data_IF_031769542394
#
_entry.id   IF_031769542394
#
_cell.length_a   1.000
_cell.length_b   1.000
_cell.length_c   1.000
_cell.angle_alpha   90.00
_cell.angle_beta   90.00
_cell.angle_gamma   90.00
#
_symmetry.space_group_name_H-M   'P 1'
#
loop_
_entity.id
_entity.type
_entity.pdbx_description
1 polymer ?
2 water ?
#
# COMPACT_ATOMS: atom_id res chain seq x y z
N UNK A 1 -3.34 24.62 27.23
CA UNK A 1 -4.21 25.24 26.18
C UNK A 1 -4.22 24.36 24.97
N UNK A 2 -5.16 24.63 24.08
CA UNK A 2 -5.23 23.84 22.84
C UNK A 2 -3.98 23.99 21.98
N UNK A 3 -3.67 22.93 21.23
CA UNK A 3 -2.58 22.98 20.28
C UNK A 3 -2.88 24.01 19.21
N UNK A 4 -1.97 24.94 19.01
CA UNK A 4 -2.15 25.99 18.02
C UNK A 4 -1.39 25.69 16.74
N UNK A 5 -0.88 24.47 16.60
CA UNK A 5 -0.21 24.03 15.38
C UNK A 5 -0.87 22.74 14.94
N UNK A 6 -0.70 22.43 13.66
CA UNK A 6 -1.22 21.18 13.13
C UNK A 6 -0.15 20.10 13.21
N UNK A 7 -0.53 18.96 13.75
CA UNK A 7 0.36 17.81 13.80
C UNK A 7 0.44 17.19 12.43
N UNK A 8 1.51 16.43 12.20
CA UNK A 8 1.68 15.70 10.93
C UNK A 8 0.85 14.40 10.95
N UNK A 9 -0.46 14.56 10.75
CA UNK A 9 -1.39 13.45 10.90
C UNK A 9 -1.01 12.26 10.03
N UNK A 10 -0.94 11.09 10.68
CA UNK A 10 -0.67 9.86 10.00
C UNK A 10 0.76 9.67 9.57
N UNK A 11 1.65 10.60 9.91
CA UNK A 11 3.01 10.51 9.38
C UNK A 11 3.75 9.26 9.87
N UNK A 12 3.41 8.74 11.04
CA UNK A 12 4.09 7.51 11.48
C UNK A 12 3.81 6.37 10.52
N UNK A 13 2.57 6.30 10.01
CA UNK A 13 2.25 5.32 8.97
C UNK A 13 3.06 5.61 7.71
N UNK A 14 3.19 6.89 7.34
CA UNK A 14 3.94 7.23 6.13
C UNK A 14 5.40 6.82 6.25
N UNK A 15 6.02 7.07 7.42
CA UNK A 15 7.44 6.77 7.56
C UNK A 15 7.75 5.31 7.24
N UNK A 16 6.83 4.40 7.58
CA UNK A 16 7.11 2.98 7.45
C UNK A 16 6.37 2.33 6.28
N UNK A 17 5.74 3.12 5.42
CA UNK A 17 5.12 2.61 4.20
C UNK A 17 5.59 3.33 2.93
N UNK A 18 6.07 4.56 3.02
CA UNK A 18 6.53 5.31 1.86
C UNK A 18 8.04 5.40 1.91
N UNK A 19 8.71 4.84 0.90
CA UNK A 19 10.17 4.70 0.98
C UNK A 19 10.87 6.06 1.03
N UNK A 20 10.35 7.06 0.31
CA UNK A 20 11.00 8.37 0.34
C UNK A 20 10.95 8.96 1.75
N UNK A 21 9.84 8.74 2.46
CA UNK A 21 9.72 9.21 3.84
C UNK A 21 10.60 8.38 4.78
N UNK A 22 10.60 7.06 4.59
CA UNK A 22 11.47 6.17 5.37
C UNK A 22 12.92 6.59 5.26
N UNK A 23 13.35 7.00 4.05
CA UNK A 23 14.75 7.38 3.83
C UNK A 23 15.12 8.72 4.49
N UNK A 24 14.14 9.54 4.86
CA UNK A 24 14.41 10.86 5.45
C UNK A 24 13.22 11.28 6.30
N UNK A 25 13.04 10.65 7.49
CA UNK A 25 11.82 10.84 8.28
C UNK A 25 11.89 12.04 9.21
N UNK A 26 12.09 13.20 8.61
CA UNK A 26 12.31 14.41 9.36
C UNK A 26 11.23 15.44 9.05
N UNK A 27 11.14 16.44 9.92
CA UNK A 27 10.21 17.54 9.69
C UNK A 27 8.82 17.33 10.23
N UNK A 28 8.53 16.15 10.76
CA UNK A 28 7.23 15.90 11.33
C UNK A 28 7.01 16.63 12.63
N UNK A 29 5.77 17.04 12.83
CA UNK A 29 5.30 17.72 14.02
C UNK A 29 4.45 16.75 14.82
N UNK A 30 4.92 16.42 16.03
CA UNK A 30 4.32 15.36 16.82
C UNK A 30 4.10 15.85 18.24
N UNK A 31 3.20 15.18 18.94
CA UNK A 31 2.91 15.50 20.33
C UNK A 31 3.42 14.40 21.25
N UNK A 32 4.04 14.80 22.36
CA UNK A 32 4.49 13.79 23.31
C UNK A 32 3.27 13.15 23.96
N UNK A 33 3.23 11.81 23.94
CA UNK A 33 2.11 11.04 24.46
C UNK A 33 2.37 10.51 25.86
N UNK A 34 3.60 10.08 26.15
CA UNK A 34 3.96 9.63 27.48
C UNK A 34 5.47 9.63 27.59
N UNK A 35 5.96 9.88 28.80
CA UNK A 35 7.38 9.74 29.07
C UNK A 35 7.52 8.84 30.30
N UNK A 36 8.73 8.37 30.55
CA UNK A 36 8.97 7.49 31.70
C UNK A 36 9.73 8.17 32.83
N UNK A 45 15.10 2.53 30.29
CA UNK A 45 15.43 3.34 29.13
C UNK A 45 14.81 4.73 29.27
N UNK A 46 15.47 5.60 30.04
CA UNK A 46 14.88 6.90 30.36
C UNK A 46 14.66 7.77 29.14
N UNK A 47 15.23 7.41 28.00
CA UNK A 47 15.14 8.19 26.77
C UNK A 47 14.13 7.63 25.78
N UNK A 48 13.36 6.61 26.16
CA UNK A 48 12.33 6.04 25.30
C UNK A 48 11.01 6.67 25.69
N UNK A 49 10.36 7.31 24.74
CA UNK A 49 9.10 8.01 24.98
C UNK A 49 8.07 7.51 23.97
N UNK A 50 6.83 7.92 24.19
CA UNK A 50 5.76 7.69 23.21
C UNK A 50 5.36 9.03 22.64
N UNK A 51 5.21 9.09 21.31
CA UNK A 51 4.81 10.29 20.59
C UNK A 51 3.57 9.99 19.75
N UNK A 52 2.89 11.07 19.36
CA UNK A 52 1.62 11.02 18.65
C UNK A 52 1.69 11.90 17.42
N UNK A 53 1.17 11.38 16.29
CA UNK A 53 0.99 12.19 15.09
C UNK A 53 -0.43 12.70 14.93
N UNK A 54 -1.31 12.47 15.94
CA UNK A 54 -2.70 12.86 15.92
C UNK A 54 -3.64 11.73 15.51
N UNK A 55 -3.10 10.73 14.83
CA UNK A 55 -3.85 9.54 14.39
C UNK A 55 -3.26 8.30 15.04
N UNK A 56 -1.96 8.13 14.97
CA UNK A 56 -1.22 7.04 15.55
C UNK A 56 -0.31 7.53 16.67
N UNK A 57 0.02 6.61 17.57
CA UNK A 57 1.13 6.86 18.49
C UNK A 57 2.16 5.76 18.34
N UNK A 58 3.43 6.11 18.63
CA UNK A 58 4.51 5.15 18.42
C UNK A 58 5.64 5.48 19.39
N UNK A 59 6.56 4.55 19.54
CA UNK A 59 7.74 4.76 20.38
C UNK A 59 8.82 5.54 19.66
N UNK A 60 9.51 6.41 20.41
CA UNK A 60 10.65 7.16 19.88
C UNK A 60 11.77 7.05 20.90
N UNK A 61 12.98 6.83 20.40
CA UNK A 61 14.16 6.82 21.27
C UNK A 61 14.90 8.12 21.03
N UNK A 62 15.08 8.90 22.09
CA UNK A 62 15.77 10.19 21.99
C UNK A 62 17.24 9.94 22.26
N UNK A 63 18.09 10.37 21.33
CA UNK A 63 19.53 10.17 21.44
C UNK A 63 20.24 11.48 21.20
N UNK A 64 21.50 11.55 21.65
CA UNK A 64 22.38 12.67 21.30
C UNK A 64 21.72 13.98 21.68
N UNK A 65 21.66 14.97 20.79
CA UNK A 65 21.13 16.27 21.19
C UNK A 65 19.68 16.16 21.62
N UNK A 66 18.91 15.24 21.04
CA UNK A 66 17.54 15.09 21.50
C UNK A 66 17.47 14.61 22.96
N UNK A 67 18.40 13.76 23.38
CA UNK A 67 18.43 13.34 24.78
C UNK A 67 18.76 14.52 25.68
N UNK A 68 19.66 15.39 25.22
CA UNK A 68 20.00 16.57 26.01
C UNK A 68 18.81 17.51 26.14
N UNK A 69 18.07 17.71 25.06
CA UNK A 69 16.90 18.57 25.08
C UNK A 69 15.77 17.96 25.90
N UNK A 70 15.64 16.63 25.90
CA UNK A 70 14.68 15.99 26.79
C UNK A 70 14.87 16.49 28.20
N UNK A 71 16.13 16.56 28.62
CA UNK A 71 16.45 17.00 29.98
C UNK A 71 16.27 18.51 30.15
N UNK A 72 16.87 19.31 29.26
CA UNK A 72 16.83 20.76 29.44
C UNK A 72 15.41 21.30 29.29
N UNK A 73 14.61 20.67 28.46
CA UNK A 73 13.25 21.11 28.22
C UNK A 73 12.22 20.52 29.15
N UNK A 74 12.62 19.57 29.98
CA UNK A 74 11.68 18.96 30.87
C UNK A 74 10.50 18.38 30.10
N UNK A 75 10.80 17.69 29.00
CA UNK A 75 9.77 17.25 28.08
C UNK A 75 8.75 16.36 28.75
N UNK A 76 7.47 16.60 28.43
CA UNK A 76 6.35 15.89 29.06
C UNK A 76 5.22 15.69 28.07
N UNK A 77 4.28 14.85 28.49
CA UNK A 77 3.04 14.64 27.75
C UNK A 77 2.39 15.98 27.43
N UNK A 78 1.98 16.13 26.17
CA UNK A 78 1.35 17.33 25.65
C UNK A 78 2.29 18.25 24.91
N UNK A 79 3.59 18.21 25.21
CA UNK A 79 4.52 19.03 24.46
C UNK A 79 4.46 18.66 22.98
N UNK A 80 4.62 19.67 22.12
CA UNK A 80 4.64 19.48 20.67
C UNK A 80 6.03 19.80 20.17
N UNK A 81 6.61 18.88 19.37
CA UNK A 81 7.96 18.97 18.88
C UNK A 81 7.96 18.83 17.36
N UNK A 82 9.01 19.36 16.74
CA UNK A 82 9.30 19.12 15.33
C UNK A 82 10.60 18.34 15.24
N UNK A 83 10.57 17.17 14.60
CA UNK A 83 11.76 16.33 14.51
C UNK A 83 12.69 16.86 13.43
N UNK A 84 13.98 17.00 13.77
CA UNK A 84 14.97 17.57 12.87
C UNK A 84 15.90 16.51 12.30
N UNK A 85 16.35 15.57 13.13
CA UNK A 85 17.24 14.49 12.69
C UNK A 85 16.63 13.19 13.19
N UNK A 86 16.41 12.23 12.30
CA UNK A 86 15.80 10.98 12.72
C UNK A 86 16.05 9.88 11.70
N UNK A 87 15.85 8.65 12.17
CA UNK A 87 15.93 7.48 11.32
C UNK A 87 14.97 6.42 11.82
N UNK A 88 14.41 5.64 10.92
CA UNK A 88 13.43 4.63 11.32
C UNK A 88 14.12 3.37 11.78
N UNK A 89 13.44 2.64 12.66
CA UNK A 89 13.90 1.31 13.02
C UNK A 89 12.73 0.34 13.11
N UNK A 90 12.89 -0.81 12.44
CA UNK A 90 11.93 -1.90 12.53
C UNK A 90 12.65 -3.09 13.14
N UNK A 91 12.11 -3.60 14.24
CA UNK A 91 12.58 -4.84 14.84
C UNK A 91 11.63 -5.92 14.31
N UNK A 92 12.02 -6.54 13.19
CA UNK A 92 11.09 -7.44 12.49
C UNK A 92 10.73 -8.64 13.34
N UNK A 93 11.71 -9.22 14.04
CA UNK A 93 11.44 -10.42 14.83
C UNK A 93 10.34 -10.17 15.85
N UNK A 94 10.27 -8.96 16.39
CA UNK A 94 9.29 -8.60 17.40
C UNK A 94 8.16 -7.73 16.88
N UNK A 95 8.15 -7.40 15.57
CA UNK A 95 7.11 -6.56 14.96
C UNK A 95 7.00 -5.24 15.71
N UNK A 96 8.14 -4.70 16.11
CA UNK A 96 8.22 -3.46 16.87
C UNK A 96 8.82 -2.34 16.03
N UNK A 97 8.27 -1.13 16.18
CA UNK A 97 8.65 0.04 15.43
C UNK A 97 9.13 1.14 16.38
N UNK A 98 10.20 1.82 15.98
CA UNK A 98 10.75 2.92 16.79
C UNK A 98 11.27 4.00 15.86
N UNK A 99 11.07 5.26 16.24
CA UNK A 99 11.68 6.37 15.54
C UNK A 99 12.89 6.80 16.37
N UNK A 100 14.09 6.68 15.80
CA UNK A 100 15.33 7.08 16.48
C UNK A 100 15.53 8.57 16.19
N UNK A 101 15.40 9.41 17.23
CA UNK A 101 15.37 10.85 17.08
C UNK A 101 16.66 11.41 17.67
N UNK A 102 17.46 12.05 16.82
CA UNK A 102 18.71 12.65 17.25
C UNK A 102 18.62 14.15 17.51
N UNK A 103 17.59 14.84 17.02
CA UNK A 103 17.42 16.25 17.31
C UNK A 103 15.98 16.64 17.01
N UNK A 104 15.47 17.60 17.77
CA UNK A 104 14.12 18.11 17.57
C UNK A 104 14.11 19.52 18.14
N UNK A 105 13.05 20.24 17.80
CA UNK A 105 12.81 21.55 18.40
C UNK A 105 11.44 21.54 19.07
N UNK A 106 11.33 22.33 20.12
CA UNK A 106 10.08 22.48 20.85
C UNK A 106 9.21 23.51 20.14
N UNK A 107 7.98 23.12 19.83
CA UNK A 107 7.02 23.99 19.16
C UNK A 107 6.04 24.60 20.15
N UNK A 108 5.52 23.81 21.09
CA UNK A 108 4.55 24.29 22.08
C UNK A 108 4.66 23.45 23.34
N UNK A 109 4.61 24.12 24.50
CA UNK A 109 4.71 23.45 25.78
C UNK A 109 3.33 23.07 26.31
N UNK A 110 3.19 21.80 26.68
CA UNK A 110 2.05 21.32 27.46
C UNK A 110 0.71 21.67 26.80
N UNK A 111 0.60 21.40 25.51
CA UNK A 111 -0.66 21.57 24.82
C UNK A 111 -1.61 20.44 25.22
N UNK A 112 -2.91 20.72 25.17
CA UNK A 112 -3.90 19.67 25.38
C UNK A 112 -3.69 18.60 24.31
N UNK A 113 -3.91 17.34 24.67
CA UNK A 113 -3.72 16.27 23.68
C UNK A 113 -4.69 16.39 22.51
N UNK A 114 -4.14 16.32 21.29
CA UNK A 114 -4.97 16.37 20.09
C UNK A 114 -5.85 15.13 20.02
N UNK A 115 -5.27 13.97 20.31
CA UNK A 115 -6.02 12.71 20.27
C UNK A 115 -5.63 11.87 21.48
N UNK A 116 -6.61 11.59 22.33
CA UNK A 116 -6.34 10.78 23.48
C UNK A 116 -6.50 9.30 23.14
N UNK A 117 -7.16 8.98 22.02
CA UNK A 117 -7.46 7.61 21.64
C UNK A 117 -6.93 7.25 20.24
N UNK A 118 -5.64 7.44 20.07
CA UNK A 118 -4.93 7.11 18.86
C UNK A 118 -4.63 5.63 18.83
N UNK A 119 -4.28 5.14 17.63
CA UNK A 119 -3.94 3.74 17.42
C UNK A 119 -2.43 3.57 17.58
N UNK A 120 -2.02 2.55 18.34
CA UNK A 120 -0.60 2.23 18.47
C UNK A 120 -0.08 1.69 17.15
N UNK A 121 1.00 2.27 16.65
CA UNK A 121 1.48 1.92 15.32
C UNK A 121 1.81 0.44 15.21
N UNK A 122 2.41 -0.14 16.26
CA UNK A 122 2.79 -1.54 16.17
C UNK A 122 1.55 -2.40 15.96
N UNK A 123 0.45 -2.03 16.63
CA UNK A 123 -0.79 -2.78 16.48
C UNK A 123 -1.33 -2.64 15.08
N UNK A 124 -1.23 -1.44 14.50
CA UNK A 124 -1.71 -1.22 13.15
C UNK A 124 -1.00 -2.13 12.16
N UNK A 125 0.35 -2.17 12.21
CA UNK A 125 1.07 -2.97 11.23
C UNK A 125 0.93 -4.46 11.51
N UNK A 126 0.69 -4.87 12.75
CA UNK A 126 0.56 -6.32 13.01
C UNK A 126 -0.72 -6.89 12.44
N UNK A 127 -1.77 -6.08 12.49
CA UNK A 127 -2.99 -6.49 11.75
C UNK A 127 -3.05 -6.06 10.23
N UNK A 128 -2.13 -5.25 9.71
CA UNK A 128 -2.01 -4.94 8.28
C UNK A 128 -0.57 -5.22 7.86
N UNK A 129 -0.13 -6.48 7.98
CA UNK A 129 1.29 -6.82 7.74
C UNK A 129 1.72 -6.52 6.33
N UNK A 130 0.75 -6.54 5.42
CA UNK A 130 0.98 -6.10 4.05
C UNK A 130 1.54 -4.74 3.83
N UNK A 131 1.31 -3.81 4.74
CA UNK A 131 1.65 -2.44 4.46
C UNK A 131 3.10 -2.09 4.73
N UNK A 132 3.76 -2.80 5.64
CA UNK A 132 5.02 -2.33 6.16
C UNK A 132 6.18 -2.50 5.19
N UNK A 133 7.09 -1.52 5.23
CA UNK A 133 8.38 -1.61 4.59
C UNK A 133 9.23 -2.55 5.43
N UNK B 1 16.09 -21.13 9.36
CA UNK B 1 15.23 -22.15 10.05
C UNK B 1 14.30 -22.73 9.01
N UNK B 2 13.64 -23.83 9.32
CA UNK B 2 12.73 -24.44 8.35
C UNK B 2 11.60 -23.48 8.04
N UNK B 3 11.08 -23.58 6.81
CA UNK B 3 9.95 -22.75 6.41
C UNK B 3 8.71 -23.40 7.01
N UNK B 4 7.95 -22.64 7.79
CA UNK B 4 6.77 -23.21 8.41
C UNK B 4 5.52 -22.96 7.57
N UNK B 5 5.66 -22.25 6.47
CA UNK B 5 4.60 -22.02 5.52
C UNK B 5 4.94 -22.78 4.24
N UNK B 6 3.95 -23.48 3.68
CA UNK B 6 4.15 -24.22 2.43
C UNK B 6 4.21 -23.26 1.25
N UNK B 7 5.15 -23.51 0.34
CA UNK B 7 5.15 -22.77 -0.91
C UNK B 7 3.97 -23.21 -1.78
N UNK B 8 3.60 -22.31 -2.70
CA UNK B 8 2.53 -22.58 -3.69
C UNK B 8 3.16 -23.44 -4.79
N UNK B 9 3.23 -24.75 -4.52
CA UNK B 9 4.00 -25.66 -5.36
C UNK B 9 3.51 -25.62 -6.80
N UNK B 10 4.44 -25.40 -7.73
CA UNK B 10 4.07 -25.42 -9.14
C UNK B 10 3.28 -24.23 -9.63
N UNK B 11 3.06 -23.22 -8.78
CA UNK B 11 2.18 -22.12 -9.18
C UNK B 11 2.72 -21.35 -10.37
N UNK B 12 4.04 -21.31 -10.57
CA UNK B 12 4.55 -20.60 -11.74
C UNK B 12 4.03 -21.25 -13.01
N UNK B 13 3.92 -22.58 -13.00
CA UNK B 13 3.32 -23.27 -14.13
C UNK B 13 1.86 -22.89 -14.28
N UNK B 14 1.14 -22.80 -13.17
CA UNK B 14 -0.28 -22.47 -13.25
C UNK B 14 -0.48 -21.07 -13.81
N UNK B 15 0.37 -20.12 -13.42
CA UNK B 15 0.16 -18.74 -13.84
C UNK B 15 0.14 -18.65 -15.36
N UNK B 16 0.96 -19.45 -16.04
CA UNK B 16 1.11 -19.33 -17.48
C UNK B 16 0.41 -20.44 -18.25
N UNK B 17 -0.40 -21.25 -17.57
CA UNK B 17 -1.22 -22.26 -18.25
C UNK B 17 -2.70 -22.20 -17.90
N UNK B 18 -3.08 -21.64 -16.77
CA UNK B 18 -4.47 -21.55 -16.33
C UNK B 18 -4.91 -20.09 -16.43
N UNK B 19 -5.93 -19.83 -17.25
CA UNK B 19 -6.29 -18.45 -17.55
C UNK B 19 -6.77 -17.69 -16.31
N UNK B 20 -7.49 -18.38 -15.42
CA UNK B 20 -7.97 -17.69 -14.21
C UNK B 20 -6.80 -17.24 -13.37
N UNK B 21 -5.74 -18.06 -13.30
CA UNK B 21 -4.55 -17.70 -12.53
C UNK B 21 -3.76 -16.59 -13.25
N UNK B 22 -3.60 -16.72 -14.56
CA UNK B 22 -2.91 -15.72 -15.37
C UNK B 22 -3.54 -14.35 -15.21
N UNK B 23 -4.87 -14.31 -15.11
CA UNK B 23 -5.60 -13.05 -15.00
C UNK B 23 -5.40 -12.39 -13.62
N UNK B 24 -5.00 -13.15 -12.61
CA UNK B 24 -4.85 -12.63 -11.25
C UNK B 24 -3.79 -13.44 -10.51
N UNK B 25 -2.52 -13.26 -10.87
CA UNK B 25 -1.46 -14.15 -10.36
C UNK B 25 -0.95 -13.73 -8.98
N UNK B 26 -1.86 -13.69 -8.02
CA UNK B 26 -1.57 -13.17 -6.69
C UNK B 26 -1.83 -14.20 -5.60
N UNK B 27 -1.32 -13.92 -4.40
CA UNK B 27 -1.52 -14.80 -3.28
C UNK B 27 -0.52 -15.94 -3.20
N UNK B 28 0.35 -16.10 -4.19
CA UNK B 28 1.30 -17.19 -4.15
C UNK B 28 2.39 -16.95 -3.14
N UNK B 29 2.84 -18.05 -2.53
CA UNK B 29 3.92 -18.06 -1.54
C UNK B 29 5.13 -18.68 -2.21
N UNK B 30 6.20 -17.90 -2.29
CA UNK B 30 7.39 -18.28 -3.04
C UNK B 30 8.62 -18.03 -2.20
N UNK B 31 9.70 -18.69 -2.57
CA UNK B 31 10.98 -18.52 -1.89
C UNK B 31 11.96 -17.79 -2.80
N UNK B 32 12.69 -16.85 -2.23
CA UNK B 32 13.71 -16.15 -3.02
C UNK B 32 14.83 -17.13 -3.32
N UNK B 33 15.14 -17.28 -4.61
CA UNK B 33 16.11 -18.24 -5.10
C UNK B 33 17.45 -17.59 -5.36
N UNK B 34 17.47 -16.39 -5.93
CA UNK B 34 18.72 -15.66 -6.16
C UNK B 34 18.42 -14.18 -6.34
N UNK B 35 19.38 -13.35 -5.93
CA UNK B 35 19.36 -11.91 -6.16
C UNK B 35 20.68 -11.53 -6.81
N UNK B 36 20.76 -10.29 -7.29
CA UNK B 36 21.98 -9.82 -7.96
C UNK B 36 22.31 -8.39 -7.54
N UNK B 46 18.95 -5.42 -11.64
CA UNK B 46 18.20 -4.17 -11.61
C UNK B 46 16.77 -4.44 -11.17
N UNK B 47 16.61 -4.99 -9.97
CA UNK B 47 15.31 -5.38 -9.37
C UNK B 47 14.79 -6.68 -9.97
N UNK B 48 15.58 -7.36 -10.79
CA UNK B 48 15.19 -8.65 -11.35
C UNK B 48 15.78 -9.73 -10.45
N UNK B 49 14.92 -10.59 -9.91
CA UNK B 49 15.35 -11.65 -9.01
C UNK B 49 14.84 -12.98 -9.54
N UNK B 50 15.31 -14.05 -8.92
CA UNK B 50 14.82 -15.39 -9.21
C UNK B 50 14.07 -15.88 -7.98
N UNK B 51 12.87 -16.41 -8.21
CA UNK B 51 12.02 -16.93 -7.14
C UNK B 51 11.67 -18.38 -7.46
N UNK B 52 11.24 -19.10 -6.41
CA UNK B 52 10.97 -20.53 -6.50
C UNK B 52 9.60 -20.84 -5.93
N UNK B 53 8.85 -21.72 -6.60
CA UNK B 53 7.59 -22.21 -6.07
C UNK B 53 7.73 -23.60 -5.48
N UNK B 54 8.96 -24.13 -5.38
CA UNK B 54 9.21 -25.46 -4.87
C UNK B 54 9.37 -26.52 -5.95
N UNK B 55 8.84 -26.27 -7.13
CA UNK B 55 9.03 -27.13 -8.28
C UNK B 55 9.82 -26.40 -9.36
N UNK B 56 9.39 -25.18 -9.68
CA UNK B 56 9.99 -24.34 -10.70
C UNK B 56 10.61 -23.11 -10.05
N UNK B 57 11.60 -22.53 -10.74
CA UNK B 57 12.05 -21.18 -10.38
C UNK B 57 11.86 -20.33 -11.64
N UNK B 58 11.60 -19.03 -11.42
CA UNK B 58 11.37 -18.15 -12.55
C UNK B 58 11.83 -16.75 -12.18
N UNK B 59 11.95 -15.90 -13.18
CA UNK B 59 12.34 -14.52 -12.94
C UNK B 59 11.15 -13.68 -12.49
N UNK B 60 11.42 -12.76 -11.56
CA UNK B 60 10.41 -11.81 -11.11
C UNK B 60 11.04 -10.43 -11.15
N UNK B 61 10.31 -9.45 -11.68
CA UNK B 61 10.75 -8.07 -11.70
C UNK B 61 10.01 -7.33 -10.60
N UNK B 62 10.73 -6.78 -9.62
CA UNK B 62 10.12 -6.04 -8.53
C UNK B 62 10.04 -4.56 -8.93
N UNK B 63 8.85 -4.01 -8.91
CA UNK B 63 8.63 -2.61 -9.25
C UNK B 63 7.72 -1.97 -8.21
N UNK B 64 7.73 -0.65 -8.21
CA UNK B 64 6.86 0.16 -7.35
C UNK B 64 7.12 -0.23 -5.90
N UNK B 65 6.09 -0.52 -5.11
CA UNK B 65 6.33 -0.81 -3.70
C UNK B 65 7.21 -2.04 -3.48
N UNK B 66 7.11 -3.03 -4.37
CA UNK B 66 7.95 -4.20 -4.21
C UNK B 66 9.42 -3.87 -4.36
N UNK B 67 9.74 -2.92 -5.24
CA UNK B 67 11.13 -2.45 -5.34
C UNK B 67 11.56 -1.74 -4.07
N UNK B 68 10.67 -0.96 -3.46
CA UNK B 68 11.01 -0.29 -2.19
C UNK B 68 11.24 -1.31 -1.08
N UNK B 69 10.38 -2.31 -0.99
CA UNK B 69 10.54 -3.34 0.03
C UNK B 69 11.77 -4.19 -0.20
N UNK B 70 12.12 -4.45 -1.46
CA UNK B 70 13.36 -5.17 -1.75
C UNK B 70 14.53 -4.50 -1.04
N UNK B 71 14.59 -3.17 -1.09
CA UNK B 71 15.62 -2.42 -0.39
C UNK B 71 15.40 -2.43 1.12
N UNK B 72 14.21 -2.05 1.56
CA UNK B 72 14.02 -1.85 3.00
C UNK B 72 14.12 -3.16 3.78
N UNK B 73 13.72 -4.28 3.19
CA UNK B 73 13.79 -5.59 3.85
C UNK B 73 15.10 -6.33 3.58
N UNK B 74 15.98 -5.80 2.74
CA UNK B 74 17.24 -6.46 2.41
C UNK B 74 16.96 -7.90 1.96
N UNK B 75 16.02 -8.01 1.03
CA UNK B 75 15.56 -9.33 0.57
C UNK B 75 16.74 -10.14 0.04
N UNK B 76 16.81 -11.41 0.44
CA UNK B 76 17.93 -12.26 0.04
C UNK B 76 17.45 -13.69 -0.16
N UNK B 77 18.32 -14.50 -0.77
CA UNK B 77 18.05 -15.92 -0.97
C UNK B 77 17.59 -16.56 0.32
N UNK B 78 16.51 -17.33 0.22
CA UNK B 78 15.92 -18.00 1.35
C UNK B 78 14.69 -17.34 1.91
N UNK B 79 14.54 -16.03 1.72
CA UNK B 79 13.35 -15.35 2.21
C UNK B 79 12.11 -15.95 1.56
N UNK B 80 11.03 -16.00 2.32
CA UNK B 80 9.74 -16.44 1.79
C UNK B 80 8.82 -15.22 1.76
N UNK B 81 8.17 -15.03 0.61
CA UNK B 81 7.33 -13.87 0.35
C UNK B 81 5.97 -14.38 -0.14
N UNK B 82 4.96 -13.54 0.05
CA UNK B 82 3.63 -13.73 -0.52
C UNK B 82 3.36 -12.56 -1.45
N UNK B 83 3.07 -12.86 -2.71
CA UNK B 83 2.85 -11.83 -3.72
C UNK B 83 1.44 -11.27 -3.58
N UNK B 84 1.33 -9.94 -3.59
CA UNK B 84 0.06 -9.26 -3.37
C UNK B 84 -0.49 -8.65 -4.65
N UNK B 85 0.36 -8.01 -5.44
CA UNK B 85 -0.04 -7.36 -6.69
C UNK B 85 0.97 -7.80 -7.74
N UNK B 86 0.49 -8.40 -8.83
CA UNK B 86 1.40 -8.86 -9.86
C UNK B 86 0.63 -9.07 -11.15
N UNK B 87 1.40 -9.18 -12.23
CA UNK B 87 0.86 -9.47 -13.55
C UNK B 87 1.88 -10.29 -14.33
N UNK B 88 1.43 -11.18 -15.21
CA UNK B 88 2.34 -12.03 -15.96
C UNK B 88 2.92 -11.29 -17.15
N UNK B 89 4.11 -11.70 -17.56
CA UNK B 89 4.71 -11.17 -18.79
C UNK B 89 5.38 -12.30 -19.54
N UNK B 90 5.09 -12.39 -20.85
CA UNK B 90 5.75 -13.33 -21.73
C UNK B 90 6.38 -12.54 -22.87
N UNK B 91 7.67 -12.75 -23.09
CA UNK B 91 8.32 -12.29 -24.31
C UNK B 91 8.35 -13.52 -25.20
N UNK B 92 7.32 -13.64 -26.06
CA UNK B 92 7.16 -14.85 -26.87
C UNK B 92 8.32 -15.01 -27.84
N UNK B 93 8.77 -13.91 -28.44
CA UNK B 93 9.83 -13.99 -29.43
C UNK B 93 11.09 -14.64 -28.85
N UNK B 94 11.38 -14.38 -27.58
CA UNK B 94 12.58 -14.88 -26.93
C UNK B 94 12.31 -16.02 -25.94
N UNK B 95 11.05 -16.47 -25.81
CA UNK B 95 10.69 -17.57 -24.93
C UNK B 95 11.07 -17.29 -23.48
N UNK B 96 10.90 -16.04 -23.06
CA UNK B 96 11.24 -15.59 -21.72
C UNK B 96 9.99 -15.28 -20.91
N UNK B 97 9.98 -15.71 -19.64
CA UNK B 97 8.85 -15.49 -18.75
C UNK B 97 9.27 -14.67 -17.55
N UNK B 98 8.42 -13.75 -17.13
CA UNK B 98 8.69 -12.92 -15.96
C UNK B 98 7.40 -12.68 -15.21
N UNK B 99 7.48 -12.67 -13.87
CA UNK B 99 6.37 -12.21 -13.04
C UNK B 99 6.67 -10.78 -12.63
N UNK B 100 5.82 -9.84 -13.05
CA UNK B 100 5.97 -8.44 -12.68
C UNK B 100 5.28 -8.27 -11.33
N UNK B 101 6.06 -7.98 -10.28
CA UNK B 101 5.57 -7.95 -8.93
C UNK B 101 5.56 -6.49 -8.47
N UNK B 102 4.37 -5.97 -8.18
CA UNK B 102 4.23 -4.60 -7.70
C UNK B 102 4.14 -4.50 -6.20
N UNK B 103 3.82 -5.60 -5.50
CA UNK B 103 3.80 -5.57 -4.05
C UNK B 103 3.83 -7.01 -3.55
N UNK B 104 4.43 -7.19 -2.38
CA UNK B 104 4.52 -8.48 -1.72
C UNK B 104 4.67 -8.23 -0.23
N UNK B 105 4.46 -9.28 0.54
CA UNK B 105 4.72 -9.25 1.98
C UNK B 105 5.74 -10.32 2.35
N UNK B 106 6.56 -10.03 3.34
CA UNK B 106 7.59 -10.95 3.78
C UNK B 106 6.96 -11.95 4.75
N UNK B 107 7.08 -13.23 4.46
CA UNK B 107 6.50 -14.28 5.32
C UNK B 107 7.52 -14.78 6.33
N UNK B 108 8.75 -15.01 5.88
CA UNK B 108 9.79 -15.52 6.75
C UNK B 108 11.14 -15.11 6.18
N UNK B 109 12.04 -14.65 7.04
CA UNK B 109 13.35 -14.27 6.56
C UNK B 109 14.29 -15.48 6.63
N UNK B 110 15.03 -15.71 5.57
CA UNK B 110 16.15 -16.64 5.57
C UNK B 110 15.75 -18.05 5.99
N UNK B 111 14.65 -18.53 5.44
CA UNK B 111 14.27 -19.91 5.64
C UNK B 111 15.21 -20.84 4.88
N UNK B 112 15.33 -22.06 5.37
CA UNK B 112 16.12 -23.06 4.67
C UNK B 112 15.54 -23.24 3.27
N UNK B 113 16.41 -23.48 2.29
CA UNK B 113 15.93 -23.69 0.93
C UNK B 113 15.02 -24.91 0.86
N UNK B 114 13.82 -24.72 0.29
CA UNK B 114 12.84 -25.81 0.20
C UNK B 114 13.26 -26.83 -0.83
N UNK B 115 13.71 -26.37 -2.00
CA UNK B 115 14.14 -27.26 -3.07
C UNK B 115 15.49 -26.73 -3.52
N UNK B 116 16.46 -27.64 -3.65
CA UNK B 116 17.78 -27.19 -4.08
C UNK B 116 17.90 -27.26 -5.59
N UNK B 117 17.18 -28.20 -6.20
CA UNK B 117 17.19 -28.41 -7.64
C UNK B 117 15.76 -28.20 -8.12
N UNK B 118 15.52 -27.10 -8.83
CA UNK B 118 14.23 -26.79 -9.41
C UNK B 118 14.41 -26.62 -10.92
N UNK B 119 13.30 -26.68 -11.64
CA UNK B 119 13.32 -26.53 -13.08
C UNK B 119 13.06 -25.07 -13.43
N UNK B 120 13.89 -24.52 -14.31
CA UNK B 120 13.70 -23.15 -14.77
C UNK B 120 12.47 -23.10 -15.66
N UNK B 121 11.55 -22.20 -15.34
CA UNK B 121 10.26 -22.19 -16.04
C UNK B 121 10.43 -22.01 -17.55
N UNK B 122 11.36 -21.15 -17.96
CA UNK B 122 11.46 -20.88 -19.39
C UNK B 122 11.81 -22.17 -20.12
N UNK B 123 12.69 -22.97 -19.52
CA UNK B 123 13.11 -24.21 -20.15
C UNK B 123 11.96 -25.22 -20.21
N UNK B 124 11.17 -25.29 -19.14
CA UNK B 124 10.01 -26.17 -19.15
C UNK B 124 9.14 -25.83 -20.35
N UNK B 125 8.90 -24.51 -20.58
CA UNK B 125 7.90 -24.14 -21.61
C UNK B 125 8.38 -24.28 -23.05
N UNK B 126 9.65 -24.09 -23.37
CA UNK B 126 10.07 -24.24 -24.80
C UNK B 126 9.95 -25.76 -25.11
N UNK B 127 10.13 -26.60 -24.10
CA UNK B 127 9.98 -28.05 -24.39
C UNK B 127 8.52 -28.53 -24.34
N UNK B 128 7.65 -27.71 -23.78
CA UNK B 128 6.21 -27.98 -23.77
C UNK B 128 5.44 -26.75 -24.24
N UNK B 129 5.65 -26.35 -25.49
CA UNK B 129 5.03 -25.11 -26.01
C UNK B 129 3.52 -25.17 -26.10
N UNK B 130 2.97 -26.38 -26.22
CA UNK B 130 1.52 -26.56 -26.23
C UNK B 130 0.87 -26.04 -24.96
N UNK B 131 1.62 -25.97 -23.85
CA UNK B 131 0.98 -25.66 -22.59
C UNK B 131 0.81 -24.17 -22.36
N UNK B 132 1.67 -23.32 -22.92
CA UNK B 132 1.72 -21.93 -22.48
C UNK B 132 0.56 -21.11 -23.04
N UNK B 133 0.06 -20.21 -22.22
CA UNK B 133 -0.87 -19.19 -22.65
C UNK B 133 -0.08 -18.14 -23.43
N UNK C 1 -6.04 -3.38 -24.06
CA UNK C 1 -5.18 -2.69 -25.05
C UNK C 1 -4.63 -1.37 -24.54
N UNK C 2 -3.67 -0.79 -25.26
CA UNK C 2 -3.09 0.48 -24.82
C UNK C 2 -4.11 1.61 -24.85
N UNK C 3 -3.94 2.55 -23.94
CA UNK C 3 -4.85 3.68 -23.88
C UNK C 3 -4.09 4.95 -23.61
N UNK C 4 -4.37 5.96 -24.43
CA UNK C 4 -3.88 7.31 -24.22
C UNK C 4 -4.91 8.17 -23.49
N UNK C 5 -6.03 7.57 -23.06
CA UNK C 5 -7.09 8.28 -22.37
C UNK C 5 -6.60 8.74 -21.01
N UNK C 6 -6.98 9.95 -20.64
CA UNK C 6 -6.42 10.47 -19.39
C UNK C 6 -7.45 10.21 -18.27
N UNK C 7 -7.06 9.62 -17.14
CA UNK C 7 -8.00 9.61 -16.01
C UNK C 7 -8.09 10.97 -15.29
N UNK C 8 -9.22 11.19 -14.58
CA UNK C 8 -9.40 12.42 -13.80
C UNK C 8 -8.60 12.30 -12.51
N UNK C 9 -7.29 12.50 -12.62
CA UNK C 9 -6.38 12.19 -11.52
C UNK C 9 -6.74 12.92 -10.24
N UNK C 10 -6.87 12.16 -9.16
CA UNK C 10 -7.15 12.72 -7.85
C UNK C 10 -8.58 13.21 -7.66
N UNK C 11 -9.46 13.00 -8.64
CA UNK C 11 -10.78 13.59 -8.53
C UNK C 11 -11.58 13.05 -7.36
N UNK C 12 -11.32 11.81 -6.90
CA UNK C 12 -12.09 11.31 -5.75
C UNK C 12 -11.81 12.18 -4.52
N UNK C 13 -10.56 12.62 -4.38
CA UNK C 13 -10.21 13.56 -3.32
C UNK C 13 -10.92 14.90 -3.54
N UNK C 14 -11.01 15.36 -4.79
CA UNK C 14 -11.69 16.62 -5.04
C UNK C 14 -13.16 16.53 -4.66
N UNK C 15 -13.81 15.40 -4.98
CA UNK C 15 -15.24 15.27 -4.73
C UNK C 15 -15.56 15.49 -3.26
N UNK C 16 -14.69 15.04 -2.35
CA UNK C 16 -14.98 15.09 -0.92
C UNK C 16 -14.24 16.20 -0.19
N UNK C 17 -13.59 17.11 -0.91
CA UNK C 17 -12.96 18.28 -0.29
C UNK C 17 -13.38 19.61 -0.90
N UNK C 18 -13.86 19.64 -2.13
CA UNK C 18 -14.27 20.87 -2.79
C UNK C 18 -15.78 20.85 -2.91
N UNK C 19 -16.45 21.83 -2.31
CA UNK C 19 -17.91 21.80 -2.22
C UNK C 19 -18.58 21.86 -3.59
N UNK C 20 -18.01 22.64 -4.52
CA UNK C 20 -18.58 22.72 -5.86
C UNK C 20 -18.54 21.37 -6.56
N UNK C 21 -17.45 20.62 -6.36
CA UNK C 21 -17.34 19.27 -6.93
C UNK C 21 -18.29 18.31 -6.20
N UNK C 22 -18.33 18.41 -4.87
CA UNK C 22 -19.22 17.59 -4.04
C UNK C 22 -20.68 17.76 -4.49
N UNK C 23 -21.07 18.99 -4.80
CA UNK C 23 -22.46 19.27 -5.17
C UNK C 23 -22.84 18.69 -6.53
N UNK C 24 -21.88 18.39 -7.40
CA UNK C 24 -22.15 17.89 -8.75
C UNK C 24 -20.95 17.07 -9.20
N UNK C 25 -20.78 15.87 -8.64
CA UNK C 25 -19.58 15.08 -8.87
C UNK C 25 -19.62 14.26 -10.15
N UNK C 26 -19.77 14.94 -11.29
CA UNK C 26 -19.97 14.27 -12.57
C UNK C 26 -18.89 14.66 -13.56
N UNK C 27 -18.79 13.90 -14.65
CA UNK C 27 -17.81 14.17 -15.66
C UNK C 27 -16.47 13.53 -15.46
N UNK C 28 -16.24 12.89 -14.31
CA UNK C 28 -14.97 12.27 -14.07
C UNK C 28 -14.79 11.00 -14.89
N UNK C 29 -13.54 10.77 -15.30
CA UNK C 29 -13.13 9.62 -16.09
C UNK C 29 -12.33 8.71 -15.18
N UNK C 30 -12.83 7.50 -14.94
CA UNK C 30 -12.27 6.57 -13.96
C UNK C 30 -12.10 5.21 -14.59
N UNK C 31 -11.21 4.41 -14.03
CA UNK C 31 -10.98 3.06 -14.51
C UNK C 31 -11.54 2.09 -13.49
N UNK C 32 -12.22 1.06 -13.98
CA UNK C 32 -12.70 0.01 -13.09
C UNK C 32 -11.49 -0.75 -12.56
N UNK C 33 -11.38 -0.82 -11.24
CA UNK C 33 -10.26 -1.41 -10.51
C UNK C 33 -10.57 -2.82 -10.06
N UNK C 34 -11.81 -3.09 -9.65
CA UNK C 34 -12.21 -4.43 -9.27
C UNK C 34 -13.73 -4.52 -9.29
N UNK C 35 -14.23 -5.71 -9.62
CA UNK C 35 -15.64 -6.03 -9.51
C UNK C 35 -15.73 -7.31 -8.68
N UNK C 36 -16.94 -7.61 -8.19
CA UNK C 36 -17.12 -8.77 -7.32
C UNK C 36 -16.71 -10.07 -8.00
N UNK C 45 -21.57 -6.96 -1.69
CA UNK C 45 -22.92 -6.49 -2.04
C UNK C 45 -23.12 -6.44 -3.55
N UNK C 46 -24.35 -6.70 -3.98
CA UNK C 46 -24.67 -6.60 -5.40
C UNK C 46 -24.47 -5.17 -5.89
N UNK C 47 -23.78 -5.01 -7.03
CA UNK C 47 -23.57 -3.73 -7.72
C UNK C 47 -22.53 -2.78 -7.11
N UNK C 48 -21.73 -3.22 -6.16
CA UNK C 48 -20.69 -2.38 -5.58
C UNK C 48 -19.36 -2.69 -6.26
N UNK C 49 -18.70 -1.68 -6.81
CA UNK C 49 -17.43 -1.89 -7.50
C UNK C 49 -16.38 -0.96 -6.94
N UNK C 50 -15.13 -1.19 -7.35
CA UNK C 50 -14.03 -0.29 -7.04
C UNK C 50 -13.55 0.39 -8.32
N UNK C 51 -13.39 1.71 -8.24
CA UNK C 51 -12.95 2.50 -9.39
C UNK C 51 -11.71 3.27 -8.97
N UNK C 52 -10.93 3.67 -9.97
CA UNK C 52 -9.67 4.36 -9.74
C UNK C 52 -9.65 5.64 -10.54
N UNK C 53 -9.16 6.70 -9.92
CA UNK C 53 -8.92 7.96 -10.61
C UNK C 53 -7.45 8.10 -11.03
N UNK C 54 -6.64 7.06 -10.81
CA UNK C 54 -5.22 7.08 -11.10
C UNK C 54 -4.34 7.37 -9.91
N UNK C 55 -4.87 8.05 -8.90
CA UNK C 55 -4.18 8.32 -7.64
C UNK C 55 -4.85 7.58 -6.50
N UNK C 56 -6.18 7.67 -6.43
CA UNK C 56 -6.99 7.00 -5.43
C UNK C 56 -7.90 6.00 -6.12
N UNK C 57 -8.28 4.96 -5.39
CA UNK C 57 -9.40 4.10 -5.75
C UNK C 57 -10.43 4.21 -4.63
N UNK C 58 -11.70 4.06 -4.98
CA UNK C 58 -12.77 4.22 -4.03
C UNK C 58 -13.92 3.33 -4.44
N UNK C 59 -14.85 3.11 -3.51
CA UNK C 59 -16.02 2.30 -3.83
C UNK C 59 -17.08 3.14 -4.54
N UNK C 60 -17.76 2.51 -5.51
CA UNK C 60 -18.90 3.11 -6.20
C UNK C 60 -20.03 2.11 -6.23
N UNK C 61 -21.24 2.58 -5.92
CA UNK C 61 -22.43 1.76 -5.97
C UNK C 61 -23.18 2.14 -7.25
N UNK C 62 -23.36 1.17 -8.14
CA UNK C 62 -24.08 1.43 -9.38
C UNK C 62 -25.55 1.19 -9.13
N UNK C 63 -26.37 2.19 -9.44
CA UNK C 63 -27.80 2.10 -9.19
C UNK C 63 -28.55 2.44 -10.47
N UNK C 64 -29.76 1.93 -10.56
CA UNK C 64 -30.69 2.30 -11.65
C UNK C 64 -30.01 2.08 -13.01
N UNK C 65 -29.97 3.08 -13.89
CA UNK C 65 -29.42 2.86 -15.23
C UNK C 65 -27.97 2.42 -15.20
N UNK C 66 -27.20 2.86 -14.21
CA UNK C 66 -25.84 2.39 -14.11
C UNK C 66 -25.79 0.89 -13.82
N UNK C 67 -26.74 0.40 -13.02
CA UNK C 67 -26.78 -1.03 -12.74
C UNK C 67 -27.12 -1.80 -14.00
N UNK C 68 -28.02 -1.25 -14.81
CA UNK C 68 -28.36 -1.90 -16.07
C UNK C 68 -27.19 -1.91 -17.03
N UNK C 69 -26.44 -0.81 -17.08
CA UNK C 69 -25.25 -0.71 -17.94
C UNK C 69 -24.12 -1.62 -17.46
N UNK C 70 -23.97 -1.83 -16.15
CA UNK C 70 -23.00 -2.81 -15.70
C UNK C 70 -23.22 -4.15 -16.40
N UNK C 71 -24.50 -4.53 -16.58
CA UNK C 71 -24.84 -5.78 -17.25
C UNK C 71 -24.71 -5.67 -18.77
N UNK C 72 -25.29 -4.63 -19.37
CA UNK C 72 -25.32 -4.59 -20.84
C UNK C 72 -23.92 -4.37 -21.41
N UNK C 73 -23.06 -3.65 -20.68
CA UNK C 73 -21.71 -3.37 -21.14
C UNK C 73 -20.71 -4.42 -20.68
N UNK C 74 -21.13 -5.40 -19.88
CA UNK C 74 -20.24 -6.42 -19.34
C UNK C 74 -19.04 -5.77 -18.68
N UNK C 75 -19.30 -4.80 -17.81
CA UNK C 75 -18.25 -3.99 -17.22
C UNK C 75 -17.28 -4.85 -16.41
N UNK C 76 -15.99 -4.61 -16.62
CA UNK C 76 -14.96 -5.43 -15.98
C UNK C 76 -13.76 -4.55 -15.67
N UNK C 77 -12.87 -5.10 -14.85
CA UNK C 77 -11.61 -4.45 -14.53
C UNK C 77 -10.88 -4.03 -15.80
N UNK C 78 -10.43 -2.79 -15.82
CA UNK C 78 -9.76 -2.20 -16.95
C UNK C 78 -10.63 -1.30 -17.78
N UNK C 79 -11.95 -1.48 -17.74
CA UNK C 79 -12.84 -0.59 -18.47
C UNK C 79 -12.68 0.84 -17.95
N UNK C 80 -12.79 1.81 -18.85
CA UNK C 80 -12.74 3.21 -18.48
C UNK C 80 -14.12 3.80 -18.72
N UNK C 81 -14.64 4.54 -17.73
CA UNK C 81 -15.99 5.05 -17.76
C UNK C 81 -15.96 6.54 -17.47
N UNK C 82 -17.01 7.23 -17.88
CA UNK C 82 -17.26 8.63 -17.51
C UNK C 82 -18.59 8.70 -16.76
N UNK C 83 -18.54 9.22 -15.53
CA UNK C 83 -19.72 9.28 -14.67
C UNK C 83 -20.58 10.46 -15.09
N UNK C 84 -21.89 10.23 -15.26
CA UNK C 84 -22.80 11.24 -15.77
C UNK C 84 -23.77 11.75 -14.71
N UNK C 85 -24.28 10.85 -13.88
CA UNK C 85 -25.20 11.22 -12.82
C UNK C 85 -24.68 10.57 -11.56
N UNK C 86 -24.42 11.36 -10.52
CA UNK C 86 -23.90 10.73 -9.31
C UNK C 86 -24.06 11.62 -8.10
N UNK C 87 -23.89 11.07 -6.90
CA UNK C 87 -23.89 11.83 -5.67
C UNK C 87 -22.93 11.22 -4.70
N UNK C 88 -22.32 12.04 -3.87
CA UNK C 88 -21.38 11.54 -2.88
C UNK C 88 -22.12 10.98 -1.67
N UNK C 89 -21.49 10.01 -1.01
CA UNK C 89 -22.03 9.46 0.24
C UNK C 89 -20.90 9.21 1.23
N UNK C 90 -21.10 9.65 2.46
CA UNK C 90 -20.17 9.38 3.56
C UNK C 90 -20.94 8.75 4.71
N UNK C 91 -20.48 7.59 5.16
CA UNK C 91 -20.93 7.00 6.42
C UNK C 91 -19.88 7.39 7.44
N UNK C 92 -20.13 8.51 8.14
CA UNK C 92 -19.12 9.10 9.02
C UNK C 92 -18.76 8.17 10.17
N UNK C 93 -19.76 7.50 10.74
CA UNK C 93 -19.50 6.62 11.87
C UNK C 93 -18.48 5.55 11.51
N UNK C 94 -18.46 5.11 10.25
CA UNK C 94 -17.56 4.05 9.81
C UNK C 94 -16.40 4.52 8.94
N UNK C 95 -16.25 5.84 8.72
CA UNK C 95 -15.17 6.36 7.89
C UNK C 95 -15.26 5.80 6.48
N UNK C 96 -16.47 5.67 5.95
CA UNK C 96 -16.63 4.98 4.68
C UNK C 96 -17.10 5.96 3.61
N UNK C 97 -16.50 5.89 2.41
CA UNK C 97 -16.82 6.81 1.33
C UNK C 97 -17.35 5.99 0.16
N UNK C 98 -18.39 6.50 -0.48
CA UNK C 98 -18.96 5.84 -1.65
C UNK C 98 -19.42 6.89 -2.65
N UNK C 99 -19.21 6.60 -3.93
CA UNK C 99 -19.79 7.40 -4.99
C UNK C 99 -21.02 6.64 -5.48
N UNK C 100 -22.20 7.24 -5.31
CA UNK C 100 -23.44 6.64 -5.76
C UNK C 100 -23.59 7.04 -7.23
N UNK C 101 -23.47 6.06 -8.12
CA UNK C 101 -23.45 6.32 -9.55
C UNK C 101 -24.77 5.88 -10.14
N UNK C 102 -25.54 6.82 -10.65
CA UNK C 102 -26.81 6.51 -11.29
C UNK C 102 -26.71 6.39 -12.79
N UNK C 103 -25.65 6.92 -13.41
CA UNK C 103 -25.46 6.75 -14.84
C UNK C 103 -24.01 7.08 -15.21
N UNK C 104 -23.53 6.40 -16.24
CA UNK C 104 -22.17 6.58 -16.74
C UNK C 104 -22.17 6.20 -18.21
N UNK C 105 -21.10 6.59 -18.88
CA UNK C 105 -20.83 6.25 -20.27
C UNK C 105 -19.58 5.38 -20.33
N UNK C 106 -19.53 4.45 -21.25
CA UNK C 106 -18.35 3.63 -21.44
C UNK C 106 -17.41 4.39 -22.36
N UNK C 107 -16.17 4.62 -21.92
CA UNK C 107 -15.17 5.29 -22.72
C UNK C 107 -14.30 4.30 -23.49
N UNK C 108 -13.83 3.25 -22.82
CA UNK C 108 -12.97 2.26 -23.44
C UNK C 108 -13.12 0.94 -22.72
N UNK C 109 -13.22 -0.15 -23.47
CA UNK C 109 -13.31 -1.46 -22.86
C UNK C 109 -11.92 -2.04 -22.68
N UNK C 110 -11.65 -2.57 -21.49
CA UNK C 110 -10.46 -3.41 -21.28
C UNK C 110 -9.17 -2.68 -21.61
N UNK C 111 -9.07 -1.44 -21.14
CA UNK C 111 -7.82 -0.71 -21.28
C UNK C 111 -6.80 -1.32 -20.33
N UNK C 112 -5.53 -1.25 -20.70
CA UNK C 112 -4.49 -1.70 -19.79
C UNK C 112 -4.61 -0.89 -18.50
N UNK C 113 -4.33 -1.54 -17.38
CA UNK C 113 -4.48 -0.87 -16.10
C UNK C 113 -3.56 0.34 -16.10
N UNK C 114 -4.09 1.51 -15.75
CA UNK C 114 -3.29 2.73 -15.86
C UNK C 114 -2.07 2.63 -14.95
N UNK C 115 -2.28 2.20 -13.71
CA UNK C 115 -1.16 2.00 -12.79
C UNK C 115 -1.58 1.01 -11.72
N UNK C 116 -0.58 0.58 -10.95
CA UNK C 116 -0.78 -0.29 -9.79
C UNK C 116 -0.59 0.46 -8.47
N UNK C 117 -0.54 1.79 -8.49
CA UNK C 117 -0.08 2.52 -7.32
C UNK C 117 -1.14 3.40 -6.66
N UNK C 118 -2.42 3.03 -6.73
CA UNK C 118 -3.44 3.91 -6.16
C UNK C 118 -3.74 3.57 -4.70
N UNK C 119 -4.10 4.63 -3.96
CA UNK C 119 -4.39 4.63 -2.53
C UNK C 119 -5.89 4.53 -2.30
N UNK C 120 -6.30 3.72 -1.34
CA UNK C 120 -7.73 3.67 -1.01
C UNK C 120 -8.18 4.98 -0.35
N UNK C 121 -9.24 5.57 -0.90
CA UNK C 121 -9.70 6.89 -0.46
C UNK C 121 -10.07 6.89 1.02
N UNK C 122 -10.70 5.81 1.50
CA UNK C 122 -11.19 5.86 2.87
C UNK C 122 -10.00 6.00 3.83
N UNK C 123 -8.89 5.33 3.49
CA UNK C 123 -7.69 5.39 4.33
C UNK C 123 -7.10 6.78 4.35
N UNK C 124 -7.11 7.48 3.21
CA UNK C 124 -6.61 8.85 3.17
C UNK C 124 -7.38 9.72 4.15
N UNK C 125 -8.72 9.67 4.10
CA UNK C 125 -9.50 10.54 4.97
C UNK C 125 -9.49 10.06 6.43
N UNK C 126 -9.21 8.79 6.67
CA UNK C 126 -9.04 8.35 8.05
C UNK C 126 -7.81 8.98 8.67
N UNK C 127 -6.77 9.23 7.86
CA UNK C 127 -5.58 9.91 8.36
C UNK C 127 -5.65 11.41 8.24
N UNK C 128 -6.54 11.94 7.42
CA UNK C 128 -6.69 13.39 7.26
C UNK C 128 -8.12 13.82 7.39
N UNK C 129 -8.73 13.55 8.56
CA UNK C 129 -10.14 13.91 8.76
C UNK C 129 -10.37 15.41 8.71
N UNK C 130 -9.31 16.19 8.91
CA UNK C 130 -9.40 17.64 8.77
C UNK C 130 -9.86 18.07 7.38
N UNK C 131 -9.62 17.24 6.36
CA UNK C 131 -9.87 17.64 4.98
C UNK C 131 -11.29 17.38 4.52
N UNK C 132 -11.98 16.41 5.10
CA UNK C 132 -13.20 15.93 4.48
C UNK C 132 -14.38 16.89 4.68
N UNK C 133 -15.23 16.96 3.66
CA UNK C 133 -16.53 17.57 3.75
C UNK C 133 -17.45 16.61 4.52
#
# INVERSE_FOLDING_TARGET
GPSSVQLSRGDFHSIFTNKQRYDNPTGGVYQVYNTRKSDGANSNRKNLIMISDGIYHMKALLRNQAASKFQSMELQRGDIIRVIIAEPAIVRERKKYVLLVDDFELVQSRADMVNQTSTFLDNYFSEHPNETL
GPSSVQLSRGDFHSIFTNKQRYDNPTGGVYQVYNTRKSDGANSNRKNLIMISDGIYHMKALLRNQAASKFQSMELQRGDIIRVIIAEPAIVRERKKYVLLVDDFELVQSRADMVNQTSTFLDNYFSEHPNETL
GPSSVQLSRGDFHSIFTNKQRYDNPTGGVYQVYNTRKSDGANSNRKNLIMISDGIYHMKALLRNQAASKFQSMELQRGDIIRVIIAEPAIVRERKKYVLLVDDFELVQSRADMVNQTSTFLDNYFSEHPNETL
#
